data_IF_718432910231
#
_entry.id   IF_718432910231
#
_cell.length_a   1.000
_cell.length_b   1.000
_cell.length_c   1.000
_cell.angle_alpha   90.00
_cell.angle_beta   90.00
_cell.angle_gamma   90.00
#
_symmetry.space_group_name_H-M   'P 1'
#
loop_
_entity.id
_entity.type
_entity.pdbx_description
1 polymer ?
#
# COMPACT_ATOMS: atom_id res chain seq x y z
N UNK A 1 5.94 4.15 15.56
CA UNK A 1 5.15 4.42 14.71
C UNK A 1 6.65 5.36 13.69
N UNK A 2 7.30 6.25 14.17
CA UNK A 2 9.01 6.75 13.31
C UNK A 2 9.41 5.73 12.58
N UNK A 3 9.99 4.48 13.30
CA UNK A 3 10.91 3.45 12.67
C UNK A 3 10.09 3.05 11.55
N UNK A 4 8.65 2.22 11.95
CA UNK A 4 8.52 2.06 10.68
C UNK A 4 7.90 2.45 9.55
N UNK A 5 7.88 4.16 9.89
CA UNK A 5 7.62 4.81 8.62
C UNK A 5 9.05 4.94 8.31
N UNK A 6 9.96 4.99 8.22
CA UNK A 6 11.28 5.16 8.15
C UNK A 6 11.73 3.93 6.92
N UNK A 7 11.55 2.96 7.46
CA UNK A 7 11.49 1.16 7.09
C UNK A 7 10.56 1.11 5.62
N UNK A 8 9.33 1.67 6.09
CA UNK A 8 8.29 1.77 4.64
C UNK A 8 9.08 2.71 3.76
N UNK A 9 9.68 3.77 3.72
CA UNK A 9 10.26 4.79 3.15
C UNK A 9 11.44 3.85 2.59
N UNK A 10 12.05 3.36 3.51
CA UNK A 10 13.58 2.34 2.85
C UNK A 10 12.97 1.54 1.90
N UNK A 11 11.79 0.77 2.07
CA UNK A 11 11.83 -0.38 1.13
C UNK A 11 10.99 0.42 0.24
N UNK A 12 10.36 1.36 -0.10
CA UNK A 12 9.47 1.95 -1.21
C UNK A 12 10.92 2.74 -1.99
N UNK A 13 11.96 3.03 -1.51
CA UNK A 13 12.96 3.72 -2.38
C UNK A 13 13.55 2.34 -3.09
N UNK A 14 14.00 1.33 -2.36
CA UNK A 14 14.94 0.55 -2.49
C UNK A 14 13.85 -0.39 -3.70
N UNK A 15 12.04 -0.33 -3.82
CA UNK A 15 11.63 -1.07 -4.51
C UNK A 15 11.58 -0.22 -6.29
N UNK A 16 11.73 1.00 -5.89
CA UNK A 16 12.08 2.22 -7.16
C UNK A 16 13.46 1.72 -7.72
N UNK A 17 14.40 1.36 -6.86
CA UNK A 17 15.45 1.27 -8.29
C UNK A 17 15.18 -0.53 -8.15
N UNK A 18 15.00 -1.78 -7.98
CA UNK A 18 14.60 -3.28 -7.91
C UNK A 18 14.07 -2.85 -9.18
N UNK A 19 12.63 -2.38 -8.97
CA UNK A 19 11.72 -2.51 -10.10
C UNK A 19 12.52 -2.26 -11.59
N UNK A 20 12.91 -1.54 -11.80
CA UNK A 20 13.38 -0.65 -12.87
C UNK A 20 14.72 -2.16 -13.81
N UNK A 21 15.17 -2.33 -12.83
CA UNK A 21 16.22 -3.19 -13.09
C UNK A 21 16.08 -4.54 -13.25
N UNK A 22 14.67 -5.06 -12.29
CA UNK A 22 14.36 -6.54 -12.12
C UNK A 22 12.86 -6.98 -13.46
N UNK A 23 12.50 -5.44 -14.30
CA UNK A 23 11.43 -6.13 -14.57
C UNK A 23 11.36 -7.20 -15.98
N UNK A 24 12.08 -7.47 -16.64
CA UNK A 24 12.27 -8.79 -17.04
C UNK A 24 12.31 -10.31 -16.03
N UNK A 25 12.93 -9.83 -15.18
CA UNK A 25 12.48 -10.75 -14.53
C UNK A 25 10.89 -11.24 -13.56
N UNK A 26 10.31 -10.21 -13.30
CA UNK A 26 9.17 -10.05 -12.87
C UNK A 26 7.93 -10.23 -13.81
N UNK A 27 8.32 -9.91 -15.15
CA UNK A 27 7.35 -10.44 -16.48
C UNK A 27 7.19 -11.80 -16.24
N UNK A 28 8.66 -12.60 -16.13
CA UNK A 28 9.11 -14.06 -16.48
C UNK A 28 8.25 -14.68 -15.34
N UNK A 29 8.98 -14.34 -14.24
CA UNK A 29 7.95 -14.55 -13.01
C UNK A 29 6.61 -14.73 -13.53
N UNK A 30 5.98 -13.57 -13.81
CA UNK A 30 4.27 -13.63 -13.71
C UNK A 30 3.78 -14.36 -14.67
N UNK A 31 4.41 -14.47 -15.91
CA UNK A 31 4.16 -15.61 -17.32
C UNK A 31 3.84 -16.94 -16.38
N UNK A 32 5.15 -17.34 -15.87
CA UNK A 32 5.18 -18.74 -15.20
C UNK A 32 4.16 -18.73 -14.05
N UNK A 33 3.96 -17.78 -13.86
CA UNK A 33 2.77 -18.20 -12.57
C UNK A 33 1.41 -18.56 -13.12
N UNK A 34 0.73 -17.43 -13.57
CA UNK A 34 -0.52 -17.58 -14.70
C UNK A 34 -0.17 -18.89 -15.48
N UNK A 35 0.73 -19.15 -16.07
CA UNK A 35 0.66 -20.75 -16.80
C UNK A 35 0.48 -21.71 -16.09
N UNK A 36 0.98 -21.69 -14.66
CA UNK A 36 1.26 -22.63 -13.80
C UNK A 36 -0.69 -22.62 -13.51
N UNK A 37 -1.25 -21.73 -13.14
CA UNK A 37 -2.76 -21.75 -12.84
C UNK A 37 -3.78 -20.83 -13.97
N UNK A 38 -3.83 -22.07 -14.69
CA UNK A 38 -4.46 -21.55 -16.10
C UNK A 38 -5.81 -21.31 -15.93
N UNK A 39 -6.77 -22.51 -14.59
CA UNK A 39 -8.04 -21.79 -14.47
C UNK A 39 -8.56 -20.29 -13.41
N UNK A 40 -7.75 -20.63 -12.76
CA UNK A 40 -7.45 -18.91 -11.73
C UNK A 40 -7.74 -17.81 -12.47
N UNK A 41 -6.67 -18.13 -13.71
CA UNK A 41 -6.67 -16.39 -14.66
C UNK A 41 -7.41 -16.48 -15.92
N UNK A 42 -8.25 -17.47 -16.06
CA UNK A 42 -9.27 -17.96 -17.36
C UNK A 42 -8.96 -18.50 -18.31
N UNK A 43 -7.33 -18.99 -18.45
CA UNK A 43 -6.80 -19.22 -20.08
C UNK A 43 -7.66 -20.28 -20.84
N UNK A 44 -7.83 -20.15 -21.50
CA UNK A 44 -8.95 -20.79 -22.55
C UNK A 44 -7.82 -21.78 -23.63
N UNK A 45 -6.55 -21.70 -23.57
CA UNK A 45 -5.95 -22.38 -24.76
C UNK A 45 -6.45 -21.42 -26.08
N UNK A 46 -6.89 -20.63 -26.19
CA UNK A 46 -6.70 -19.95 -27.48
C UNK A 46 -5.70 -18.28 -27.24
N UNK A 47 -4.21 -18.61 -28.28
CA UNK A 47 -3.19 -18.06 -28.49
C UNK A 47 -4.05 -15.81 -28.06
N UNK A 48 -4.73 -15.92 -29.45
CA UNK A 48 -5.26 -14.36 -28.95
C UNK A 48 -6.03 -13.74 -27.20
N UNK A 49 -6.67 -15.13 -27.01
CA UNK A 49 -6.81 -14.79 -25.85
C UNK A 49 -6.71 -14.58 -24.59
N UNK A 50 -5.46 -15.32 -24.20
CA UNK A 50 -4.53 -15.70 -23.49
C UNK A 50 -3.72 -14.87 -23.54
N UNK A 51 -3.51 -14.51 -24.68
CA UNK A 51 -2.34 -13.28 -24.87
C UNK A 51 -2.71 -12.07 -23.76
N UNK A 52 -4.07 -11.56 -23.82
CA UNK A 52 -4.90 -10.31 -23.63
C UNK A 52 -4.74 -10.57 -22.13
N UNK A 53 -4.71 -12.00 -21.68
CA UNK A 53 -4.96 -12.37 -20.20
C UNK A 53 -4.18 -12.10 -19.58
N UNK A 54 -2.90 -12.64 -19.85
CA UNK A 54 -1.39 -12.80 -19.40
C UNK A 54 -0.79 -11.46 -19.77
N UNK A 55 -1.32 -10.11 -20.26
CA UNK A 55 -0.71 -8.90 -20.76
C UNK A 55 -0.98 -8.48 -19.30
N UNK A 56 -2.29 -8.59 -19.29
CA UNK A 56 -3.20 -7.74 -18.42
C UNK A 56 -2.67 -8.16 -16.47
N UNK A 57 -2.06 -9.62 -16.68
CA UNK A 57 -1.46 -10.08 -15.18
C UNK A 57 -0.49 -9.50 -15.06
N UNK A 58 0.55 -9.22 -16.36
CA UNK A 58 2.16 -9.02 -16.12
C UNK A 58 1.89 -7.52 -15.95
N UNK A 59 1.04 -6.89 -16.51
CA UNK A 59 0.41 -5.13 -15.72
C UNK A 59 -0.05 -4.79 -15.07
N UNK A 60 -0.81 -5.97 -13.98
CA UNK A 60 -1.21 -5.51 -12.94
C UNK A 60 -0.39 -6.06 -11.61
N UNK A 61 1.11 -6.37 -11.63
CA UNK A 61 2.16 -7.19 -10.84
C UNK A 61 2.75 -6.21 -10.79
N UNK A 62 3.48 -5.42 -12.44
CA UNK A 62 3.86 -3.78 -12.33
C UNK A 62 3.56 -2.56 -11.78
N UNK A 63 1.89 -2.78 -11.72
CA UNK A 63 1.41 -1.87 -11.69
C UNK A 63 1.20 -1.81 -9.96
N UNK A 64 0.96 -2.74 -9.22
CA UNK A 64 1.20 -3.79 -7.98
C UNK A 64 2.95 -2.68 -7.04
N UNK A 65 3.76 -3.19 -7.88
CA UNK A 65 4.92 -2.68 -7.19
C UNK A 65 5.27 -1.22 -7.74
N UNK A 66 4.76 -0.70 -8.63
CA UNK A 66 4.87 0.49 -8.47
C UNK A 66 4.50 1.43 -7.62
N UNK A 67 2.57 1.11 -7.29
CA UNK A 67 2.21 2.15 -6.69
C UNK A 67 2.26 1.34 -5.27
N UNK A 68 3.24 0.12 -4.51
CA UNK A 68 3.91 0.24 -3.54
C UNK A 68 5.05 1.02 -3.22
N UNK A 69 5.86 1.75 -4.25
CA UNK A 69 6.94 2.62 -4.48
C UNK A 69 6.59 3.88 -4.27
N UNK A 70 5.37 4.52 -5.07
CA UNK A 70 4.78 5.28 -4.96
C UNK A 70 4.42 5.94 -4.11
N UNK A 71 3.42 5.05 -3.40
CA UNK A 71 3.20 5.20 -2.11
C UNK A 71 3.38 5.61 -0.88
N UNK A 72 4.98 4.90 -0.71
CA UNK A 72 5.62 4.52 -0.10
C UNK A 72 6.57 6.05 0.57
N UNK A 73 6.88 6.17 -0.86
CA UNK A 73 7.70 7.49 -0.72
C UNK A 73 6.43 8.63 -0.82
N UNK A 74 5.01 8.19 -1.09
CA UNK A 74 4.29 9.73 -0.51
C UNK A 74 4.29 9.81 0.56
N UNK A 75 3.34 8.69 1.31
CA UNK A 75 3.17 8.98 2.51
C UNK A 75 3.86 8.56 3.72
N UNK A 76 5.20 8.41 3.83
CA UNK A 76 5.47 8.05 4.81
C UNK A 76 6.51 9.12 5.60
N UNK A 77 6.89 10.09 4.39
CA UNK A 77 7.37 11.12 4.53
C UNK A 77 5.84 12.50 5.43
N UNK A 78 5.18 12.22 5.05
CA UNK A 78 3.70 12.89 5.49
C UNK A 78 3.31 12.31 6.95
N UNK A 79 3.30 11.38 6.85
CA UNK A 79 3.15 10.80 8.57
C UNK A 79 4.27 10.73 9.86
N UNK A 80 5.94 10.46 8.92
CA UNK A 80 6.88 11.17 9.86
C UNK A 80 6.51 12.88 10.23
N UNK A 81 6.27 13.81 9.47
CA UNK A 81 5.74 15.08 9.87
C UNK A 81 4.54 14.93 10.85
N UNK A 82 3.64 14.35 10.41
CA UNK A 82 2.37 14.21 11.28
C UNK A 82 2.51 13.49 12.82
N UNK A 83 3.14 12.38 12.78
CA UNK A 83 3.71 12.15 14.35
C UNK A 83 4.86 12.84 14.70
N UNK A 84 5.40 13.91 14.57
CA UNK A 84 6.47 14.58 14.71
C UNK A 84 5.02 15.92 15.41
N UNK A 85 4.40 16.45 15.24
CA UNK A 85 3.24 17.20 15.46
C UNK A 85 2.52 16.43 16.56
N UNK A 86 2.38 15.35 16.59
CA UNK A 86 1.40 14.41 17.68
C UNK A 86 2.47 14.28 18.88
N UNK A 87 3.52 14.14 18.73
CA UNK A 87 4.75 14.52 19.86
C UNK A 87 4.97 15.45 20.25
N UNK A 88 4.76 16.51 19.63
CA UNK A 88 4.92 18.18 20.11
C UNK A 88 3.55 18.88 20.67
N UNK A 89 2.71 18.28 19.67
CA UNK A 89 1.38 19.47 20.33
C UNK A 89 0.27 18.61 20.31
N UNK A 90 0.07 17.57 21.25
CA UNK A 90 -0.49 16.57 21.33
C UNK A 90 -0.60 15.56 23.40
N UNK A 91 -1.09 16.55 24.19
CA UNK A 91 -0.90 16.97 25.32
C UNK A 91 -1.32 15.60 26.33
N UNK A 92 -2.56 14.79 25.65
CA UNK A 92 -2.85 13.76 26.18
C UNK A 92 -2.36 12.79 25.67
N UNK A 93 -1.70 11.88 26.72
CA UNK A 93 -1.59 10.57 26.19
C UNK A 93 -2.52 9.85 25.87
N UNK A 94 -3.81 9.38 26.05
CA UNK A 94 -4.48 8.37 25.27
C UNK A 94 -4.77 9.08 24.28
N UNK A 95 -4.80 9.89 23.47
CA UNK A 95 -5.15 11.12 22.30
C UNK A 95 -3.98 10.63 21.39
N UNK A 96 -2.79 10.60 22.11
CA UNK A 96 -1.39 10.67 21.48
C UNK A 96 -1.30 8.75 21.37
N UNK A 97 -1.76 8.22 21.94
CA UNK A 97 -1.50 6.55 22.01
C UNK A 97 -2.97 6.40 20.51
N UNK A 98 -4.11 6.63 20.70
CA UNK A 98 -4.59 6.48 19.44
C UNK A 98 -4.13 6.73 18.13
N UNK A 99 -3.74 7.92 18.24
CA UNK A 99 -2.99 8.92 17.07
C UNK A 99 -2.15 7.86 16.29
N UNK A 100 -0.91 7.61 16.98
CA UNK A 100 -0.44 6.76 16.66
C UNK A 100 -0.20 5.56 17.07
N UNK A 101 -1.33 4.50 17.20
CA UNK A 101 -1.73 3.40 16.58
C UNK A 101 -2.15 3.44 15.12
N UNK A 102 -3.43 4.62 14.93
CA UNK A 102 -3.92 4.62 13.92
C UNK A 102 -2.75 5.11 12.55
N UNK A 103 -1.93 6.05 12.84
CA UNK A 103 -0.66 6.10 11.91
C UNK A 103 0.17 4.90 11.76
N UNK A 104 0.73 4.35 12.78
CA UNK A 104 1.30 3.14 12.92
C UNK A 104 0.93 2.18 11.87
N UNK A 105 -0.59 1.78 11.99
CA UNK A 105 -1.15 0.89 11.15
C UNK A 105 -1.53 1.42 9.84
N UNK A 106 -2.14 3.04 9.45
CA UNK A 106 -2.20 3.51 8.27
C UNK A 106 -0.35 3.44 7.22
N UNK A 107 0.45 3.91 7.92
CA UNK A 107 1.56 3.89 7.00
C UNK A 107 2.24 2.54 6.76
N UNK A 108 1.22 1.45 7.21
CA UNK A 108 1.38 0.02 5.80
C UNK A 108 0.82 -0.13 5.13
N UNK A 109 -0.24 1.01 4.79
CA UNK A 109 -0.62 1.05 3.54
C UNK A 109 0.07 0.67 2.11
N UNK A 110 1.02 1.31 2.10
CA UNK A 110 1.45 0.44 0.69
C UNK A 110 2.36 -0.43 0.66
N UNK A 111 2.48 -1.24 1.90
CA UNK A 111 2.78 -2.97 1.77
C UNK A 111 1.23 -3.65 1.35
N UNK A 112 0.18 -3.37 1.26
CA UNK A 112 -0.82 -3.57 0.43
C UNK A 112 -1.25 -4.15 -0.48
N UNK A 113 0.09 -3.22 -1.45
CA UNK A 113 -0.31 -3.14 -3.33
C UNK A 113 1.39 -4.58 -3.36
N UNK A 114 1.86 -4.53 -2.25
CA UNK A 114 2.32 -6.00 -2.46
C UNK A 114 1.74 -7.36 -2.15
N UNK A 115 0.57 -7.17 -1.20
CA UNK A 115 -0.25 -8.03 -1.47
C UNK A 115 -1.43 -8.04 -2.69
N UNK A 116 -1.46 -7.01 -2.73
CA UNK A 116 -2.60 -6.82 -4.17
C UNK A 116 -1.58 -7.21 -5.53
N UNK A 117 -0.54 -7.52 -5.76
CA UNK A 117 0.37 -7.94 -7.08
C UNK A 117 0.68 -9.47 -6.46
N UNK A 118 0.63 -9.81 -5.37
CA UNK A 118 0.63 -11.43 -4.75
C UNK A 118 -0.50 -11.81 -4.98
N UNK A 119 -1.53 -11.22 -4.73
CA UNK A 119 -3.39 -11.66 -4.71
C UNK A 119 -3.84 -11.80 -6.02
N UNK A 120 -3.37 -11.23 -6.89
CA UNK A 120 -3.29 -11.25 -8.73
C UNK A 120 -2.67 -12.47 -9.00
N UNK A 121 -1.32 -12.61 -8.90
CA UNK A 121 -0.94 -13.87 -8.66
C UNK A 121 -1.54 -15.17 -8.57
N UNK A 122 -2.24 -15.16 -7.69
CA UNK A 122 -2.86 -16.29 -6.83
C UNK A 122 -4.26 -16.55 -6.85
N UNK A 123 -4.94 -15.47 -7.30
CA UNK A 123 -6.28 -15.52 -7.67
C UNK A 123 -7.27 -14.89 -8.45
N UNK A 124 -5.82 -14.33 -9.20
CA UNK A 124 -6.30 -13.84 -10.90
C UNK A 124 -6.79 -12.52 -10.91
N UNK A 125 -6.41 -11.56 -11.64
CA UNK A 125 -6.68 -10.30 -11.73
C UNK A 125 -7.54 -9.42 -10.63
N UNK A 126 -9.14 -10.03 -11.17
CA UNK A 126 -9.95 -8.93 -11.24
C UNK A 126 -10.11 -9.80 -9.26
N UNK A 127 -10.54 -11.12 -8.98
CA UNK A 127 -10.44 -11.52 -7.53
C UNK A 127 -9.20 -11.13 -6.83
N UNK A 128 -8.18 -11.06 -6.99
CA UNK A 128 -6.96 -10.65 -6.32
C UNK A 128 -7.40 -9.42 -6.20
N UNK A 129 -6.87 -8.46 -6.56
CA UNK A 129 -7.31 -6.98 -6.64
C UNK A 129 -8.81 -6.60 -5.55
N UNK A 130 -9.71 -7.34 -5.73
CA UNK A 130 -11.08 -7.02 -5.20
C UNK A 130 -10.57 -7.92 -3.31
N UNK A 131 -9.87 -8.76 -3.70
CA UNK A 131 -9.51 -9.05 -2.05
C UNK A 131 -8.98 -8.23 -1.08
N UNK A 132 -7.66 -7.95 -2.34
CA UNK A 132 -6.51 -6.95 -1.73
C UNK A 132 -7.13 -5.46 -0.97
N UNK A 133 -7.90 -5.30 -1.85
CA UNK A 133 -8.84 -3.74 -2.06
C UNK A 133 -9.32 -3.88 -0.79
N UNK A 134 -10.23 -4.93 -0.47
CA UNK A 134 -11.06 -4.77 0.75
C UNK A 134 -10.59 -5.21 1.57
N UNK A 135 -9.67 -6.00 1.97
CA UNK A 135 -8.99 -6.54 3.18
C UNK A 135 -7.47 -5.61 3.81
N UNK A 136 -7.06 -5.16 2.94
CA UNK A 136 -5.99 -4.90 3.08
C UNK A 136 -5.65 -3.16 3.06
N UNK A 137 -5.82 -2.71 1.77
CA UNK A 137 -5.65 -1.66 1.50
C UNK A 137 -6.91 -0.84 2.17
N UNK A 138 -7.96 -0.74 1.99
CA UNK A 138 -9.18 -0.13 2.42
C UNK A 138 -9.01 0.02 4.03
N UNK A 139 -8.85 -1.10 4.60
CA UNK A 139 -8.82 -0.65 6.27
C UNK A 139 -7.78 0.17 6.76
N UNK A 140 -6.48 -0.13 5.72
CA UNK A 140 -4.72 0.26 6.14
C UNK A 140 -5.18 1.46 5.68
N UNK A 141 -5.34 1.95 4.60
CA UNK A 141 -5.78 3.70 4.27
C UNK A 141 -6.74 4.40 4.45
N UNK A 142 -7.54 3.98 5.08
CA UNK A 142 -8.92 4.41 6.03
C UNK A 142 -7.99 4.72 7.27
N UNK A 143 -7.08 3.88 7.94
CA UNK A 143 -6.63 4.34 9.15
C UNK A 143 -5.45 5.55 9.26
N UNK A 144 -4.59 5.39 7.95
CA UNK A 144 -4.21 6.24 7.44
C UNK A 144 -4.65 8.23 7.42
N UNK A 145 -6.33 7.72 6.97
CA UNK A 145 -6.95 8.99 7.09
C UNK A 145 -7.32 9.46 8.19
N UNK A 146 -8.08 8.31 8.97
CA UNK A 146 -8.36 8.39 10.29
C UNK A 146 -7.40 9.81 11.10
N UNK A 147 -5.94 8.88 10.86
CA UNK A 147 -5.06 9.28 12.08
C UNK A 147 -4.82 10.70 11.26
N UNK A 148 -4.69 10.86 10.72
CA UNK A 148 -4.63 12.90 9.34
C UNK A 148 -5.50 13.53 10.66
N UNK A 149 -6.92 13.22 10.30
CA UNK A 149 -7.77 13.58 10.37
C UNK A 149 -7.95 13.76 11.71
N UNK A 150 -7.42 12.68 12.74
CA UNK A 150 -8.00 12.49 14.12
C UNK A 150 -6.67 13.69 14.80
N UNK A 151 -5.70 14.24 14.09
CA UNK A 151 -4.57 14.93 14.29
C UNK A 151 -5.41 16.51 13.90
N UNK A 152 -5.73 16.29 12.62
CA UNK A 152 -6.43 17.64 12.69
C UNK A 152 -7.69 18.59 13.90
N UNK A 153 -7.90 17.66 14.22
CA UNK A 153 -9.34 17.91 15.16
C UNK A 153 -8.24 18.30 16.72
N UNK A 154 -7.39 17.50 16.84
CA UNK A 154 -7.12 17.31 17.93
C UNK A 154 -6.09 19.06 18.33
N UNK A 155 -5.84 18.97 17.17
CA UNK A 155 -5.27 20.76 16.84
C UNK A 155 -6.09 21.32 17.02
N UNK A 156 -7.02 21.51 16.10
CA UNK A 156 -8.13 22.70 16.21
C UNK A 156 -8.99 22.82 17.87
N UNK A 157 -9.11 21.44 18.38
CA UNK A 157 -9.47 21.92 19.59
C UNK A 157 -8.78 22.08 20.47
N UNK A 158 -7.32 22.86 20.42
CA UNK A 158 -6.88 23.25 21.32
C UNK A 158 -6.52 25.05 21.22
N UNK A 159 -7.23 25.04 20.01
CA UNK A 159 -7.28 26.76 19.79
C UNK A 159 -8.82 27.74 20.32
N UNK A 160 -9.20 26.87 21.32
CA UNK A 160 -10.33 27.57 21.79
C UNK A 160 -9.96 28.23 23.44
N UNK A 161 -8.92 29.23 23.43
CA UNK A 161 -9.07 30.34 24.71
C UNK A 161 -10.43 31.15 24.72
N UNK A 162 -11.10 31.17 25.37
CA UNK A 162 -12.74 32.19 25.47
C UNK A 162 -11.52 32.82 26.20
N UNK A 163 -11.42 34.11 25.82
CA UNK A 163 -11.09 35.10 26.79
C UNK A 163 -12.39 35.87 27.44
#
# INVERSE_FOLDING_TARGET
MVLIAVLVMALGETAGAVMSQMRPQTERYTLARVAANPGVHGLTGSAEYDDEVRARAVFAVEAGLSFFHTHAEGLAPVMLVAATLVASLVGSRRIRAALYTAMTLGVLFPLGYLAYAAAVLELGRDDGAAFAERWVLTPLGTLAIVGILGLLVALGTRRAPVT
#
